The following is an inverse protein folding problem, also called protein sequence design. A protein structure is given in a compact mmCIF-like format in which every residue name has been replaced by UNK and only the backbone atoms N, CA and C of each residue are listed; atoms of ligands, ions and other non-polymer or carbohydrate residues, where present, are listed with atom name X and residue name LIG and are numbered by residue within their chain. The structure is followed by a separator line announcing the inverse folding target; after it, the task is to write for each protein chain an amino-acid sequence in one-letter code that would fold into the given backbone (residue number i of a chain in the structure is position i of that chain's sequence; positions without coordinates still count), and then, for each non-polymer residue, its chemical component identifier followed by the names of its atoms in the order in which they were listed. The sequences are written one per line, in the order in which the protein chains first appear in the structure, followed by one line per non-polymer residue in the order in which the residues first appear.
data_IF_096935988814
#
_entry.id   IF_096935988814
#
_cell.length_a   1.000
_cell.length_b   1.000
_cell.length_c   1.000
_cell.angle_alpha   90.00
_cell.angle_beta   90.00
_cell.angle_gamma   90.00
#
_symmetry.space_group_name_H-M   'P 1'
#
loop_
_entity.id
_entity.type
_entity.pdbx_description
1 polymer ?
#
# COMPACT_ATOMS: atom_id res chain seq x y z
N UNK A 1 13.26 11.95 27.61
CA UNK A 1 14.17 11.51 26.39
C UNK A 1 14.14 12.33 25.04
N UNK A 2 15.48 12.60 24.73
CA UNK A 2 15.04 13.32 23.09
C UNK A 2 16.19 12.39 22.27
N UNK A 3 15.14 12.85 21.23
CA UNK A 3 15.16 12.27 19.51
C UNK A 3 15.69 13.00 18.76
N UNK A 4 15.84 13.26 17.30
CA UNK A 4 16.17 14.03 16.40
C UNK A 4 15.64 13.41 15.41
N UNK A 5 15.01 12.10 15.54
CA UNK A 5 13.58 11.95 14.50
C UNK A 5 12.84 10.87 15.50
N UNK A 6 11.85 11.25 15.35
CA UNK A 6 10.75 10.04 15.59
C UNK A 6 9.64 10.06 14.77
N UNK A 7 9.60 8.30 14.76
CA UNK A 7 8.26 8.28 13.46
C UNK A 7 7.54 7.41 13.83
N UNK A 8 5.97 8.21 14.06
CA UNK A 8 4.97 7.04 14.33
C UNK A 8 3.86 6.58 13.52
N UNK A 9 4.64 4.84 13.95
CA UNK A 9 3.78 3.68 13.23
C UNK A 9 5.26 2.57 12.59
N UNK A 10 5.45 1.76 13.20
CA UNK A 10 6.18 1.04 12.85
C UNK A 10 5.89 -0.08 11.97
N UNK A 11 5.21 -0.17 11.64
CA UNK A 11 4.89 -1.25 10.34
C UNK A 11 5.45 -1.21 8.77
N UNK A 12 5.51 -0.91 7.77
CA UNK A 12 6.34 -1.63 6.71
C UNK A 12 6.90 -0.15 6.36
N UNK A 13 5.99 0.97 6.44
CA UNK A 13 6.48 2.52 5.65
C UNK A 13 7.65 2.91 6.97
N UNK A 14 7.04 3.02 8.05
CA UNK A 14 8.39 3.79 9.08
C UNK A 14 9.38 3.13 9.58
N UNK A 15 8.83 1.62 9.32
CA UNK A 15 10.45 0.83 8.91
C UNK A 15 10.67 0.81 7.99
N UNK A 16 10.71 1.17 6.13
CA UNK A 16 11.75 1.28 5.65
C UNK A 16 12.21 2.95 5.71
N UNK A 17 11.20 3.62 6.36
CA UNK A 17 12.07 5.04 6.46
C UNK A 17 13.38 5.30 7.33
N UNK A 18 12.98 4.49 8.29
CA UNK A 18 14.27 4.24 9.51
C UNK A 18 15.36 3.30 8.49
N UNK A 19 15.29 2.64 8.25
CA UNK A 19 16.03 2.07 7.67
C UNK A 19 16.77 2.92 6.44
N UNK A 20 16.15 3.73 5.62
CA UNK A 20 16.77 4.32 4.65
C UNK A 20 17.69 5.25 4.94
N UNK A 21 17.01 5.77 5.98
CA UNK A 21 17.67 7.09 7.00
C UNK A 21 18.92 6.76 6.83
N UNK A 22 18.79 5.12 7.67
CA UNK A 22 20.40 4.89 7.95
C UNK A 22 21.43 4.57 7.07
N UNK A 23 20.36 4.35 5.27
CA UNK A 23 20.90 4.14 4.22
C UNK A 23 21.42 5.33 3.62
N UNK A 24 21.10 6.32 4.02
CA UNK A 24 21.26 7.63 3.46
C UNK A 24 22.52 8.18 4.54
N UNK A 25 22.98 7.57 5.32
CA UNK A 25 23.91 8.14 6.28
C UNK A 25 23.50 8.86 7.52
N UNK A 26 22.21 9.08 7.77
CA UNK A 26 21.81 9.74 8.99
C UNK A 26 22.53 9.40 10.45
N UNK A 27 23.26 9.70 11.17
CA UNK A 27 23.78 9.65 12.39
C UNK A 27 23.21 9.38 14.01
N UNK A 28 22.25 10.16 13.24
CA UNK A 28 21.22 11.24 14.67
C UNK A 28 20.32 9.77 15.18
N UNK A 29 20.18 10.19 16.65
CA UNK A 29 18.79 9.33 17.28
C UNK A 29 17.67 9.15 16.44
N UNK A 30 17.15 7.73 16.45
CA UNK A 30 15.61 7.55 15.53
C UNK A 30 15.09 6.81 16.89
N UNK A 31 13.90 7.50 17.30
CA UNK A 31 13.20 6.76 17.91
C UNK A 31 11.54 6.35 16.91
N UNK A 32 11.15 4.98 16.94
CA UNK A 32 10.37 4.21 15.77
C UNK A 32 9.09 3.42 17.16
N UNK A 33 8.39 4.20 16.93
CA UNK A 33 6.90 3.73 17.95
C UNK A 33 5.70 3.13 17.13
N UNK A 34 5.80 1.70 17.57
CA UNK A 34 4.33 1.31 17.24
C UNK A 34 3.83 1.05 18.59
N UNK A 35 2.12 0.85 18.31
CA UNK A 35 1.40 0.35 19.49
C UNK A 35 1.15 -0.70 19.29
N UNK A 36 1.24 -1.86 18.88
CA UNK A 36 1.24 -3.60 18.41
C UNK A 36 2.32 -3.98 17.74
N UNK A 37 2.83 -4.42 18.97
CA UNK A 37 4.16 -4.81 18.25
C UNK A 37 3.99 -6.68 17.16
N UNK A 38 2.72 -7.13 17.33
CA UNK A 38 2.49 -8.05 16.85
C UNK A 38 2.24 -7.86 15.65
N UNK A 39 1.72 -6.69 14.74
CA UNK A 39 0.96 -5.76 13.79
C UNK A 39 -0.45 -6.80 12.87
N UNK A 40 -0.64 -6.90 14.35
CA UNK A 40 -2.47 -8.11 14.32
C UNK A 40 -3.57 -7.31 13.64
N UNK A 41 -3.74 -5.86 13.83
CA UNK A 41 -4.86 -4.97 12.81
C UNK A 41 -3.92 -4.03 12.32
N UNK A 42 -2.32 -3.94 11.85
CA UNK A 42 -1.36 -3.40 10.78
C UNK A 42 -2.00 -3.49 9.06
N UNK A 43 -2.38 -2.60 8.55
CA UNK A 43 -2.95 -2.59 7.11
C UNK A 43 -1.85 -3.38 6.41
N UNK A 44 -0.35 -3.23 6.55
CA UNK A 44 0.77 -4.47 6.36
C UNK A 44 0.25 -5.82 6.32
N UNK A 45 -0.07 -5.96 7.60
CA UNK A 45 0.04 -8.12 7.30
C UNK A 45 -1.39 -8.01 7.23
N UNK A 46 -2.68 -7.68 6.97
CA UNK A 46 -3.65 -7.79 6.80
C UNK A 46 -4.01 -7.51 5.57
N UNK A 47 -3.00 -6.89 4.76
CA UNK A 47 -3.10 -7.32 3.15
C UNK A 47 -3.13 -8.27 2.04
N UNK A 48 -3.71 -8.13 0.77
CA UNK A 48 -3.38 -9.25 0.09
C UNK A 48 -2.05 -9.21 -0.62
N UNK A 49 -1.13 -8.64 -0.31
CA UNK A 49 0.16 -8.09 0.00
C UNK A 49 1.28 -8.37 -2.06
N UNK A 50 0.92 -7.71 -2.56
CA UNK A 50 0.94 -7.01 -4.40
C UNK A 50 1.70 -6.29 -4.56
N UNK A 51 2.28 -6.59 -5.51
CA UNK A 51 3.11 -5.43 -6.36
C UNK A 51 2.83 -5.26 -7.69
N UNK A 52 2.70 -4.14 -8.71
CA UNK A 52 2.09 -3.77 -10.03
C UNK A 52 2.90 -2.42 -10.59
N UNK A 53 2.57 -1.84 -11.38
CA UNK A 53 3.40 -0.78 -12.23
C UNK A 53 2.23 -0.54 -13.10
N UNK A 54 1.11 -1.26 -13.01
CA UNK A 54 -0.25 -0.38 -13.58
C UNK A 54 -1.15 0.33 -13.12
N UNK A 55 -0.56 2.16 -12.93
CA UNK A 55 -0.87 3.27 -12.68
C UNK A 55 -1.40 3.90 -13.52
N UNK A 56 -1.74 5.36 -13.48
CA UNK A 56 -2.15 6.32 -14.72
C UNK A 56 -1.14 7.33 -14.38
N UNK A 57 -0.72 7.31 -12.95
CA UNK A 57 0.34 8.52 -12.53
C UNK A 57 2.03 8.43 -12.72
N UNK A 58 2.40 8.67 -13.65
CA UNK A 58 3.88 8.43 -13.89
C UNK A 58 4.92 8.05 -12.52
N UNK A 59 4.65 9.12 -11.43
CA UNK A 59 5.32 8.67 -10.00
C UNK A 59 4.79 7.90 -9.12
N UNK A 60 3.81 7.19 -9.14
CA UNK A 60 3.22 6.03 -8.63
C UNK A 60 3.98 4.63 -9.51
N UNK A 61 3.72 4.33 -10.33
CA UNK A 61 4.74 3.64 -11.20
C UNK A 61 6.11 3.52 -11.01
N UNK A 62 7.02 5.09 -11.09
CA UNK A 62 8.58 5.13 -10.83
C UNK A 62 8.66 4.59 -9.35
N UNK A 63 7.36 4.64 -8.34
CA UNK A 63 7.61 4.47 -6.88
C UNK A 63 7.59 2.70 -6.46
N UNK A 64 6.60 1.86 -7.42
CA UNK A 64 6.78 0.77 -7.64
C UNK A 64 8.50 0.15 -8.54
N UNK A 65 8.24 0.38 -9.11
CA UNK A 65 9.34 0.01 -9.71
C UNK A 65 10.93 0.41 -9.07
N UNK A 66 10.76 1.15 -8.14
CA UNK A 66 11.69 1.04 -7.16
C UNK A 66 12.02 0.09 -5.84
N UNK A 67 10.92 -0.38 -5.62
CA UNK A 67 10.69 -1.45 -4.82
C UNK A 67 10.69 -2.69 -5.38
N UNK A 68 10.38 -2.69 -6.64
CA UNK A 68 10.15 -4.44 -7.88
C UNK A 68 11.93 -4.04 -7.90
N UNK A 69 12.89 -3.10 -7.86
CA UNK A 69 14.35 -3.35 -7.92
C UNK A 69 15.04 -3.88 -6.97
N UNK A 70 14.13 -3.72 -5.34
CA UNK A 70 14.60 -3.87 -4.05
C UNK A 70 14.28 -5.44 -4.01
N UNK A 71 12.84 -5.95 -4.66
CA UNK A 71 12.52 -7.55 -4.62
C UNK A 71 13.62 -8.35 -5.27
N UNK A 72 14.47 -8.03 -6.34
CA UNK A 72 15.38 -8.32 -6.87
C UNK A 72 16.53 -8.68 -6.20
N UNK A 73 16.89 -7.70 -5.30
CA UNK A 73 18.29 -7.66 -4.53
C UNK A 73 18.38 -7.96 -2.89
N UNK A 74 17.29 -8.84 -2.85
CA UNK A 74 16.69 -8.66 -1.37
C UNK A 74 17.77 -9.37 -0.78
N UNK A 75 18.50 -10.26 -1.53
CA UNK A 75 20.18 -10.95 -1.03
C UNK A 75 20.83 -9.86 -0.45
N UNK A 76 21.11 -9.05 -1.39
CA UNK A 76 22.15 -8.42 -1.41
C UNK A 76 22.27 -7.22 -0.56
N UNK A 77 20.40 -6.93 -0.45
CA UNK A 77 20.58 -5.96 0.83
C UNK A 77 20.16 -6.49 2.18
N UNK A 78 19.57 -7.62 2.00
CA UNK A 78 19.11 -7.99 3.77
C UNK A 78 19.93 -9.04 4.16
N UNK A 79 20.52 -9.73 3.12
CA UNK A 79 21.49 -11.09 3.22
C UNK A 79 20.93 -11.91 2.52
N UNK A 80 21.62 -13.33 2.49
CA UNK A 80 22.01 -14.51 1.63
C UNK A 80 20.33 -15.45 2.00
N UNK A 81 19.91 -15.79 3.12
CA UNK A 81 18.59 -15.94 3.58
C UNK A 81 17.41 -14.81 3.42
N UNK A 82 17.49 -13.72 2.67
CA UNK A 82 16.33 -13.03 2.66
C UNK A 82 15.44 -13.68 1.46
N UNK A 83 14.58 -13.73 2.10
CA UNK A 83 13.02 -13.78 1.05
C UNK A 83 11.73 -13.42 1.39
N UNK A 84 11.09 -13.24 0.79
CA UNK A 84 9.24 -12.68 1.06
C UNK A 84 8.64 -13.02 0.25
N UNK A 85 8.94 -14.70 -0.84
CA UNK A 85 7.97 -15.89 -1.34
C UNK A 85 7.56 -15.08 -2.75
N UNK A 86 8.15 -13.89 -3.40
CA UNK A 86 7.69 -13.51 -4.27
C UNK A 86 7.14 -14.03 -5.92
N UNK A 87 6.29 -14.44 -5.93
CA UNK A 87 5.17 -14.81 -6.85
C UNK A 87 5.12 -13.74 -8.06
N UNK A 88 6.03 -13.83 -9.44
CA UNK A 88 5.80 -13.00 -10.50
C UNK A 88 4.98 -13.57 -11.64
N UNK A 89 4.03 -13.55 -11.24
CA UNK A 89 2.75 -13.92 -12.02
C UNK A 89 1.73 -13.18 -12.78
N UNK A 90 1.98 -11.77 -12.85
CA UNK A 90 1.54 -10.22 -13.55
C UNK A 90 0.27 -10.50 -12.75
N UNK A 91 -0.04 -9.01 -13.24
CA UNK A 91 -1.44 -8.19 -12.79
C UNK A 91 -2.74 -8.03 -14.42
N UNK A 92 -3.77 -8.86 -14.58
CA UNK A 92 -4.28 -8.76 -15.51
C UNK A 92 -5.61 -7.77 -14.94
N UNK A 93 -5.79 -6.58 -15.46
CA UNK A 93 -6.91 -5.86 -15.11
C UNK A 93 -7.54 -5.44 -16.62
N UNK A 94 -8.56 -5.84 -16.59
CA UNK A 94 -9.78 -6.55 -17.51
C UNK A 94 -10.39 -4.51 -17.44
N UNK A 95 -11.28 -4.75 -18.97
CA UNK A 95 -12.19 -2.89 -18.98
C UNK A 95 -13.36 -3.52 -19.69
N UNK A 96 -14.10 -3.28 -19.23
CA UNK A 96 -15.77 -3.15 -20.21
C UNK A 96 -15.37 -1.95 -21.66
N UNK A 97 -16.41 -2.17 -22.33
CA UNK A 97 -16.50 -0.93 -23.24
C UNK A 97 -16.49 0.60 -22.85
N UNK A 98 -17.04 0.83 -21.33
CA UNK A 98 -16.78 1.99 -20.80
C UNK A 98 -15.06 2.36 -20.30
N UNK A 99 -14.29 1.39 -20.03
CA UNK A 99 -13.18 0.87 -19.14
C UNK A 99 -12.35 1.49 -20.18
N UNK A 100 -12.54 0.92 -21.47
CA UNK A 100 -11.85 1.30 -22.44
C UNK A 100 -10.79 2.00 -22.87
N UNK A 101 -11.50 3.37 -22.66
CA UNK A 101 -10.24 4.58 -22.88
C UNK A 101 -9.53 4.92 -22.00
N UNK A 102 -9.81 4.78 -21.26
CA UNK A 102 -9.12 5.01 -19.57
C UNK A 102 -7.94 3.85 -19.59
N UNK A 103 -8.02 2.43 -19.79
CA UNK A 103 -7.47 1.60 -20.13
C UNK A 103 -6.20 2.08 -21.18
N UNK A 104 -6.75 2.24 -22.23
CA UNK A 104 -5.46 2.63 -23.10
C UNK A 104 -4.69 4.12 -22.78
N UNK A 105 -5.06 4.93 -22.06
CA UNK A 105 -4.57 6.29 -21.18
C UNK A 105 -3.45 5.48 -20.41
N UNK A 106 -4.09 4.52 -19.25
CA UNK A 106 -3.25 4.42 -18.45
C UNK A 106 -1.85 3.67 -19.00
N UNK A 107 -2.21 2.47 -20.40
CA UNK A 107 -1.02 2.06 -21.00
C UNK A 107 0.39 2.37 -21.35
N UNK A 108 -0.95 3.90 -22.07
CA UNK A 108 0.18 4.25 -22.74
C UNK A 108 1.31 4.99 -21.42
N UNK A 109 1.13 5.43 -20.69
CA UNK A 109 1.62 6.09 -19.59
C UNK A 109 2.94 5.34 -18.91
N UNK A 110 2.27 4.13 -18.71
CA UNK A 110 3.02 3.16 -18.26
C UNK A 110 4.57 2.72 -19.23
N UNK A 111 3.47 2.07 -20.55
CA UNK A 111 4.61 1.88 -21.48
C UNK A 111 5.75 3.13 -21.63
N UNK A 112 5.08 4.28 -21.24
CA UNK A 112 6.15 5.80 -21.34
C UNK A 112 7.14 5.56 -20.19
N UNK A 113 7.02 5.10 -18.78
CA UNK A 113 7.68 4.45 -18.16
C UNK A 113 8.44 3.03 -18.16
N UNK A 114 8.45 2.30 -19.50
CA UNK A 114 8.80 1.09 -19.57
C UNK A 114 8.78 0.12 -19.12
N UNK A 115 7.40 -0.31 -17.95
CA UNK A 115 6.79 -1.19 -17.91
C UNK A 115 6.46 -2.44 -18.69
N UNK A 116 6.30 -3.17 -18.73
CA UNK A 116 6.02 -4.45 -19.22
C UNK A 116 4.80 -4.93 -19.32
N UNK A 117 4.03 -4.39 -20.13
CA UNK A 117 2.63 -4.27 -19.82
C UNK A 117 1.81 -4.61 -21.25
N UNK A 118 1.33 -5.58 -21.87
CA UNK A 118 0.06 -5.86 -23.14
C UNK A 118 -1.16 -5.12 -22.95
N UNK A 119 -1.29 -4.92 -23.99
CA UNK A 119 -3.20 -3.99 -23.80
C UNK A 119 -3.48 -5.01 -24.90
N UNK A 120 -4.71 -6.50 -24.30
CA UNK A 120 -5.24 -7.56 -25.50
C UNK A 120 -6.34 -7.37 -25.31
N UNK A 121 -6.92 -7.15 -26.54
CA UNK A 121 -8.39 -7.41 -27.02
C UNK A 121 -8.90 -8.51 -26.57
N UNK A 122 -10.44 -8.84 -26.50
CA UNK A 122 -11.21 -9.80 -25.67
C UNK A 122 -10.73 -11.16 -26.57
N UNK A 123 -10.26 -11.41 -27.99
CA UNK A 123 -9.81 -12.76 -28.51
C UNK A 123 -8.79 -12.99 -28.21
N UNK A 124 -7.74 -12.06 -28.23
CA UNK A 124 -6.21 -12.43 -27.58
C UNK A 124 -6.17 -12.93 -26.15
N UNK A 125 -7.11 -12.04 -24.89
CA UNK A 125 -7.28 -12.73 -23.86
C UNK A 125 -7.96 -14.09 -24.08
N UNK A 126 -9.12 -14.54 -24.63
CA UNK A 126 -9.23 -15.72 -25.05
C UNK A 126 -8.49 -16.84 -24.84
N UNK A 127 -7.48 -16.39 -26.19
CA UNK A 127 -6.21 -17.37 -26.64
C UNK A 127 -5.07 -17.73 -25.81
N UNK A 128 -5.30 -16.54 -24.56
CA UNK A 128 -3.92 -16.44 -23.97
C UNK A 128 -4.27 -17.14 -22.50
N UNK A 129 -5.87 -17.29 -22.02
CA UNK A 129 -6.03 -17.72 -20.46
C UNK A 129 -7.57 -17.72 -21.32
N UNK A 130 -7.66 -19.40 -21.57
CA UNK A 130 -8.65 -20.32 -22.45
C UNK A 130 -9.70 -20.47 -21.35
N UNK A 131 -9.32 -20.07 -19.93
CA UNK A 131 -10.38 -20.63 -18.84
C UNK A 131 -10.64 -18.86 -18.32
N UNK A 132 -10.78 -17.70 -18.92
CA UNK A 132 -11.22 -16.47 -18.63
C UNK A 132 -12.58 -16.58 -19.96
N UNK A 133 -13.40 -16.01 -19.03
CA UNK A 133 -14.48 -15.74 -19.97
C UNK A 133 -14.58 -13.90 -20.22
N UNK A 134 -14.49 -13.94 -21.49
CA UNK A 134 -14.94 -12.06 -21.98
C UNK A 134 -15.87 -11.51 -22.13
N UNK A 135 -16.65 -12.49 -21.56
CA UNK A 135 -18.31 -11.96 -21.28
C UNK A 135 -18.07 -10.51 -20.67
N UNK A 136 -19.03 -9.27 -21.33
CA UNK A 136 -18.83 -7.84 -21.25
C UNK A 136 -17.16 -7.29 -21.21
N UNK A 137 -16.64 -7.81 -21.85
CA UNK A 137 -15.02 -7.41 -21.32
C UNK A 137 -14.66 -6.85 -22.92
N UNK A 138 -14.26 -5.78 -23.21
CA UNK A 138 -13.36 -4.88 -24.34
C UNK A 138 -12.35 -5.68 -24.11
N UNK A 139 -10.94 -5.23 -23.50
CA UNK A 139 -9.71 -5.72 -23.50
C UNK A 139 -9.28 -5.55 -22.07
N UNK A 140 -8.10 -5.96 -22.02
CA UNK A 140 -7.29 -6.49 -20.76
C UNK A 140 -5.92 -5.68 -20.71
N UNK A 141 -5.22 -5.25 -19.96
CA UNK A 141 -3.81 -4.97 -19.60
C UNK A 141 -3.17 -6.12 -19.12
N UNK A 142 -2.23 -6.55 -19.31
CA UNK A 142 -1.22 -7.75 -19.00
C UNK A 142 0.04 -7.29 -18.81
N UNK A 143 0.58 -7.64 -17.39
CA UNK A 143 1.75 -6.95 -16.47
C UNK A 143 2.22 -8.73 -16.73
N UNK A 144 3.37 -8.43 -18.23
CA UNK A 144 4.26 -9.70 -18.10
C UNK A 144 4.99 -9.58 -17.65
N UNK A 145 5.78 -9.04 -16.81
CA UNK A 145 6.99 -8.87 -15.89
C UNK A 145 6.49 -7.91 -14.97
N UNK A 146 7.24 -8.07 -13.77
CA UNK A 146 7.27 -6.91 -12.64
C UNK A 146 6.79 -7.02 -11.69
N UNK A 147 5.08 -7.97 -11.70
CA UNK A 147 4.25 -7.68 -11.12
C UNK A 147 3.78 -8.77 -10.38
N UNK A 148 3.00 -9.26 -9.49
CA UNK A 148 2.24 -10.27 -8.78
C UNK A 148 2.42 -9.97 -7.08
N UNK A 149 2.43 -10.97 -6.32
CA UNK A 149 2.47 -10.87 -4.77
C UNK A 149 3.55 -11.68 -3.84
N UNK A 150 3.49 -11.72 -2.89
CA UNK A 150 4.70 -11.70 -1.90
C UNK A 150 4.08 -11.63 -0.49
N UNK A 151 4.35 -12.25 0.49
CA UNK A 151 4.37 -11.95 1.86
C UNK A 151 4.54 -10.85 2.86
N UNK A 152 3.62 -10.27 3.18
CA UNK A 152 4.29 -8.49 3.75
C UNK A 152 4.61 -8.60 4.94
N UNK A 153 4.28 -9.90 5.51
CA UNK A 153 4.95 -10.09 6.92
C UNK A 153 6.86 -10.39 6.68
N UNK A 154 7.00 -10.98 6.08
CA UNK A 154 8.18 -11.77 5.45
C UNK A 154 9.15 -10.31 5.54
N UNK A 155 8.54 -9.20 4.15
CA UNK A 155 9.35 -8.23 3.59
C UNK A 155 8.75 -7.30 5.22
N UNK A 156 8.36 -7.08 6.07
CA UNK A 156 8.19 -6.03 6.96
C UNK A 156 9.12 -6.66 8.34
N UNK A 157 9.63 -8.30 8.33
CA UNK A 157 10.49 -8.76 9.28
C UNK A 157 12.06 -8.44 8.50
N UNK A 158 11.98 -8.36 7.14
CA UNK A 158 12.98 -8.40 6.61
C UNK A 158 14.15 -6.73 6.75
N UNK A 159 12.78 -5.86 6.81
CA UNK A 159 13.15 -4.43 7.21
C UNK A 159 13.50 -4.38 9.26
N UNK A 160 12.28 -4.69 9.85
CA UNK A 160 12.77 -4.53 11.07
C UNK A 160 13.51 -5.58 11.61
N UNK A 161 14.21 -6.63 11.04
CA UNK A 161 15.45 -7.35 11.37
C UNK A 161 16.72 -6.54 11.01
N UNK A 162 16.82 -5.89 9.55
CA UNK A 162 17.61 -4.75 9.18
C UNK A 162 17.85 -3.54 10.11
N UNK A 163 17.06 -3.21 10.96
CA UNK A 163 16.83 -1.83 11.52
C UNK A 163 17.57 -2.68 12.97
N UNK A 164 17.65 -4.09 13.68
CA UNK A 164 18.25 -3.93 15.06
C UNK A 164 19.68 -3.75 15.21
N UNK A 165 20.55 -3.76 14.14
CA UNK A 165 21.80 -3.67 14.10
C UNK A 165 22.09 -1.85 13.46
N UNK A 166 21.11 -0.97 13.16
CA UNK A 166 21.34 0.13 12.93
C UNK A 166 20.67 1.20 13.83
N UNK A 167 21.15 0.93 14.76
CA UNK A 167 20.74 1.63 16.30
C UNK A 167 19.70 2.49 15.91
N UNK A 168 18.46 1.95 15.54
CA UNK A 168 17.16 2.46 16.17
C UNK A 168 16.27 1.90 17.23
N UNK A 169 15.41 2.87 18.24
CA UNK A 169 15.00 2.22 19.10
C UNK A 169 13.55 2.10 19.30
N UNK A 170 13.09 0.95 19.12
CA UNK A 170 12.13 0.39 18.75
C UNK A 170 11.55 0.73 20.75
N UNK A 171 10.26 1.38 20.46
CA UNK A 171 9.20 1.38 21.41
C UNK A 171 7.73 1.26 20.63
N UNK A 172 7.66 0.02 22.42
CA UNK A 172 5.97 -0.15 21.93
C UNK A 172 5.16 0.79 22.76
N UNK A 173 4.90 1.86 22.45
CA UNK A 173 3.64 2.62 23.16
C UNK A 173 2.19 3.09 22.39
N UNK A 174 1.29 3.75 22.39
CA UNK A 174 0.58 4.37 21.64
C UNK A 174 1.08 5.81 22.06
N UNK A 175 0.89 6.43 20.75
CA UNK A 175 0.83 8.30 20.59
C UNK A 175 -0.24 8.55 21.02
N UNK A 176 -0.56 9.37 22.16
CA UNK A 176 -1.68 9.97 22.53
C UNK A 176 -1.31 11.78 22.51
N UNK A 177 -0.26 12.16 22.24
CA UNK A 177 -0.64 14.07 22.15
C UNK A 177 0.89 14.19 21.46
N UNK A 178 0.84 15.01 20.92
CA UNK A 178 1.94 15.71 20.10
C UNK A 178 2.07 17.77 20.64
N UNK A 179 2.98 17.92 21.19
CA UNK A 179 2.77 19.34 21.88
C UNK A 179 3.88 20.22 20.63
N UNK A 180 3.58 21.30 20.39
CA UNK A 180 3.53 22.26 19.38
C UNK A 180 4.11 23.66 20.15
N UNK A 181 4.79 23.86 19.35
CA UNK A 181 5.52 25.56 19.65
C UNK A 181 5.59 26.45 18.57
N UNK A 182 4.22 27.11 18.28
CA UNK A 182 3.87 27.73 17.11
C UNK A 182 4.05 26.93 15.82
N UNK A 183 4.50 27.14 14.62
CA UNK A 183 4.97 26.46 13.98
C UNK A 183 6.15 25.34 13.81
N UNK A 184 6.33 24.80 15.30
CA UNK A 184 7.56 23.52 15.28
C UNK A 184 7.44 22.34 16.05
N UNK A 185 7.04 21.28 16.00
CA UNK A 185 6.51 20.18 16.87
C UNK A 185 7.92 19.84 17.83
N UNK A 186 7.75 20.33 19.58
CA UNK A 186 8.54 20.11 20.47
C UNK A 186 8.79 18.31 21.13
N UNK A 187 7.34 17.62 21.22
CA UNK A 187 7.69 16.11 21.88
C UNK A 187 6.36 15.83 21.39
N UNK A 188 6.30 14.53 21.51
CA UNK A 188 5.19 13.36 21.71
C UNK A 188 5.11 12.63 22.98
N UNK A 189 3.84 12.96 23.56
CA UNK A 189 3.40 12.28 24.69
C UNK A 189 2.88 10.84 24.65
N UNK A 190 3.33 9.61 25.25
CA UNK A 190 2.68 8.00 24.94
C UNK A 190 1.92 8.22 26.30
N UNK A 191 1.00 7.14 26.20
CA UNK A 191 0.17 6.11 26.49
C UNK A 191 0.70 5.80 27.90
N UNK A 192 2.46 5.42 28.09
CA UNK A 192 2.84 5.01 29.54
C UNK A 192 3.25 6.12 30.41
N UNK A 193 2.89 7.39 29.64
CA UNK A 193 3.37 8.94 30.77
C UNK A 193 4.49 9.40 30.23
N UNK A 194 5.30 8.69 29.49
CA UNK A 194 6.18 9.22 28.91
C UNK A 194 6.61 10.58 27.96
N UNK A 195 7.24 11.21 28.17
CA UNK A 195 7.37 12.60 26.69
C UNK A 195 8.69 12.20 25.96
N UNK A 196 8.93 12.63 24.98
CA UNK A 196 9.98 12.53 23.88
C UNK A 196 10.04 13.82 23.47
N UNK A 197 10.87 14.22 23.28
CA UNK A 197 10.99 15.51 22.69
C UNK A 197 11.90 15.13 21.24
N UNK A 198 11.10 15.97 20.22
CA UNK A 198 11.16 15.31 19.23
C UNK A 198 11.95 16.40 18.23
N UNK A 199 13.14 16.38 17.71
CA UNK A 199 13.42 17.39 16.46
C UNK A 199 12.90 17.47 15.17
N UNK A 200 12.29 15.69 14.78
CA UNK A 200 11.31 16.01 13.82
C UNK A 200 10.79 14.94 13.78
N UNK A 201 9.36 14.62 13.64
CA UNK A 201 7.98 13.87 13.66
C UNK A 201 7.48 13.33 12.34
N UNK A 202 7.54 11.99 12.15
CA UNK A 202 7.14 11.46 10.40
C UNK A 202 5.84 10.45 10.97
N UNK A 203 4.95 11.10 10.27
CA UNK A 203 3.30 10.21 10.58
C UNK A 203 3.21 9.55 9.57
N UNK A 204 3.46 8.09 9.88
CA UNK A 204 3.85 6.37 9.41
C UNK A 204 2.41 6.05 10.04
N UNK A 205 1.19 6.05 10.44
CA UNK A 205 0.59 5.71 11.33
C UNK A 205 -0.88 4.92 10.66
N UNK A 206 -0.80 4.79 9.61
CA UNK A 206 -1.16 4.08 8.55
C UNK A 206 -2.62 4.70 8.61
N UNK A 207 -3.72 3.65 9.03
CA UNK A 207 -5.16 4.18 9.11
C UNK A 207 -5.62 5.31 10.09
N UNK A 208 -4.41 5.44 10.95
CA UNK A 208 -4.72 6.57 12.05
C UNK A 208 -3.95 7.50 11.78
N UNK A 209 -3.55 7.79 10.69
CA UNK A 209 -3.14 9.03 10.32
C UNK A 209 -3.47 10.18 10.36
N UNK A 210 -4.49 9.98 9.98
CA UNK A 210 -5.62 11.60 10.40
C UNK A 210 -5.46 11.51 11.83
N UNK A 211 -5.93 11.17 13.24
CA UNK A 211 -5.93 11.12 14.59
C UNK A 211 -4.28 11.71 14.56
N UNK A 212 -3.27 11.02 14.31
CA UNK A 212 -1.72 11.50 14.57
C UNK A 212 -1.88 12.39 14.05
N UNK A 213 -2.23 13.14 13.20
CA UNK A 213 -1.95 14.63 12.49
C UNK A 213 -2.69 15.62 13.13
N UNK A 214 -4.01 15.23 13.84
CA UNK A 214 -5.27 16.28 14.55
C UNK A 214 -4.74 16.27 15.82
N UNK A 215 -3.64 15.35 16.59
CA UNK A 215 -3.03 15.33 18.20
C UNK A 215 -1.95 16.47 17.75
N UNK A 216 -1.81 16.96 16.45
CA UNK A 216 -0.35 17.66 16.24
C UNK A 216 -1.16 19.33 15.69
N UNK A 217 -2.63 19.11 15.65
CA UNK A 217 -3.33 20.28 15.29
C UNK A 217 -3.74 20.47 13.92
N UNK A 218 -3.20 19.64 13.13
CA UNK A 218 -3.48 19.30 11.85
C UNK A 218 -4.02 18.76 10.72
N UNK A 219 -4.83 19.30 10.01
CA UNK A 219 -5.79 18.24 9.35
C UNK A 219 -5.31 16.91 8.56
N UNK A 220 -5.40 16.26 8.16
CA UNK A 220 -5.07 15.27 7.47
C UNK A 220 -6.09 14.10 6.43
N UNK A 221 -6.93 14.46 5.72
CA UNK A 221 -8.15 13.59 4.80
C UNK A 221 -7.89 12.36 4.99
N UNK A 222 -7.31 11.77 5.93
CA UNK A 222 -7.35 10.31 5.61
C UNK A 222 -7.85 9.78 6.91
N UNK A 223 -8.97 8.25 6.35
CA UNK A 223 -9.93 7.82 7.53
C UNK A 223 -9.40 6.35 7.14
N UNK A 224 -9.69 5.37 8.03
CA UNK A 224 -10.01 3.83 8.19
C UNK A 224 -10.28 3.72 7.01
N UNK A 225 -10.44 2.61 6.37
CA UNK A 225 -11.68 2.03 5.76
C UNK A 225 -12.08 0.58 5.76
N UNK A 226 -12.69 -0.05 5.74
CA UNK A 226 -12.40 -1.52 5.85
C UNK A 226 -12.66 -2.33 4.47
N UNK A 227 -11.70 -3.13 4.78
CA UNK A 227 -11.77 -3.87 3.54
C UNK A 227 -11.64 -5.59 3.69
N UNK A 228 -12.35 -6.46 3.46
CA UNK A 228 -12.83 -7.81 3.36
C UNK A 228 -11.94 -8.86 2.21
N UNK A 229 -11.21 -9.70 2.87
CA UNK A 229 -10.18 -10.25 1.55
C UNK A 229 -11.13 -11.79 2.37
N UNK A 230 -11.59 -12.75 1.75
CA UNK A 230 -12.18 -13.98 1.22
C UNK A 230 -10.88 -15.16 0.63
N UNK A 231 -11.22 -16.50 1.19
CA UNK A 231 -10.28 -17.16 1.03
C UNK A 231 -11.13 -18.77 0.22
N UNK A 232 -11.09 -18.95 -0.51
CA UNK A 232 -11.72 -20.46 -1.00
C UNK A 232 -10.56 -20.97 -1.81
N UNK A 233 -11.14 -22.31 -2.07
CA UNK A 233 -10.84 -23.87 -2.92
C UNK A 233 -11.92 -23.58 -3.82
N UNK A 234 -11.15 -24.42 -4.79
CA UNK A 234 -12.02 -24.60 -6.49
C UNK A 234 -10.94 -25.80 -6.48
N UNK A 235 -11.59 -26.59 -7.85
CA UNK A 235 -11.16 -27.41 -7.57
C UNK A 235 -10.38 -27.30 -8.80
N UNK A 236 -10.61 -26.72 -10.22
CA UNK A 236 -9.33 -26.01 -11.01
C UNK A 236 -8.29 -25.77 -10.70
N UNK A 237 -7.45 -25.17 -11.21
CA UNK A 237 -6.20 -24.82 -10.73
C UNK A 237 -5.70 -24.26 -12.44
N UNK A 238 -5.31 -22.74 -12.45
CA UNK A 238 -4.64 -22.26 -13.06
C UNK A 238 -3.20 -21.82 -13.34
N UNK A 239 -1.97 -22.64 -13.35
CA UNK A 239 -0.85 -21.92 -13.16
C UNK A 239 -0.52 -20.83 -13.74
N UNK A 240 -0.95 -20.52 -14.50
CA UNK A 240 -0.48 -19.54 -15.78
C UNK A 240 -1.74 -18.11 -15.04
N UNK A 241 -2.39 -17.96 -14.17
CA UNK A 241 -3.40 -17.07 -13.74
C UNK A 241 -2.56 -15.98 -12.74
N UNK A 242 -3.07 -15.02 -13.49
CA UNK A 242 -2.34 -13.43 -12.89
C UNK A 242 -3.34 -13.21 -11.35
N UNK A 243 -2.63 -12.06 -10.83
CA UNK A 243 -4.32 -11.05 -10.11
C UNK A 243 -4.69 -10.89 -11.17
N UNK A 244 -6.38 -11.43 -11.05
CA UNK A 244 -7.38 -10.59 -12.35
C UNK A 244 -8.02 -9.89 -11.19
N UNK A 245 -7.97 -8.60 -12.04
CA UNK A 245 -9.07 -7.44 -11.71
C UNK A 245 -10.28 -7.61 -12.63
N UNK A 246 -11.53 -7.35 -12.08
CA UNK A 246 -12.92 -7.19 -12.77
C UNK A 246 -12.99 -6.07 -13.14
N UNK A 247 -13.65 -5.57 -13.73
CA UNK A 247 -14.25 -4.19 -14.03
C UNK A 247 -15.09 -3.40 -13.05
N UNK A 248 -15.63 -4.27 -12.08
CA UNK A 248 -16.52 -4.29 -10.95
C UNK A 248 -15.57 -3.83 -9.74
N UNK A 249 -14.10 -3.80 -9.75
CA UNK A 249 -13.37 -3.59 -8.48
C UNK A 249 -12.99 -5.00 -7.84
N UNK A 250 -13.58 -6.07 -8.67
CA UNK A 250 -13.28 -7.52 -7.20
C UNK A 250 -12.07 -7.78 -8.04
N UNK A 251 -11.17 -8.40 -6.94
CA UNK A 251 -10.30 -9.15 -7.64
C UNK A 251 -9.54 -10.74 -6.92
N UNK A 252 -8.83 -11.63 -7.88
CA UNK A 252 -8.85 -12.75 -7.45
C UNK A 252 -7.44 -13.43 -7.89
N UNK A 253 -6.62 -13.47 -7.14
CA UNK A 253 -5.07 -14.29 -7.36
C UNK A 253 -4.99 -16.35 -7.01
N UNK A 254 -4.18 -17.00 -7.12
CA UNK A 254 -4.19 -17.68 -6.77
C UNK A 254 -3.35 -17.85 -5.12
N UNK A 255 -3.22 -18.44 -4.48
CA UNK A 255 -1.91 -18.71 -3.18
C UNK A 255 -1.96 -20.14 -2.97
N UNK A 256 -0.90 -20.93 -3.20
CA UNK A 256 -0.90 -22.31 -2.77
C UNK A 256 -1.89 -23.30 -3.94
N UNK A 257 -2.90 -23.83 -2.82
CA UNK A 257 -3.50 -24.49 -3.05
C UNK A 257 -4.90 -23.88 -2.74
N UNK A 258 -4.99 -22.59 -2.87
CA UNK A 258 -6.42 -21.73 -2.41
C UNK A 258 -6.30 -20.62 -3.50
N UNK A 259 -7.16 -19.54 -3.47
CA UNK A 259 -7.54 -18.33 -3.59
C UNK A 259 -7.73 -17.26 -2.53
N UNK A 260 -7.21 -16.34 -3.46
CA UNK A 260 -7.92 -15.18 -2.19
C UNK A 260 -8.24 -14.00 -3.54
N UNK A 261 -9.58 -13.56 -2.82
CA UNK A 261 -10.48 -12.64 -3.58
C UNK A 261 -10.67 -11.79 -2.54
N UNK A 262 -11.08 -10.19 -3.09
CA UNK A 262 -11.64 -9.16 -2.20
C UNK A 262 -12.18 -8.10 -3.51
N UNK A 263 -12.51 -7.12 -2.93
CA UNK A 263 -13.02 -5.85 -3.48
C UNK A 263 -13.57 -4.46 -2.78
N UNK A 264 -13.93 -3.84 -3.59
CA UNK A 264 -14.40 -2.79 -2.76
C UNK A 264 -15.94 -3.10 -1.72
N UNK A 265 -16.09 -2.22 -0.88
CA UNK A 265 -17.42 -2.81 -0.07
C UNK A 265 -18.55 -1.91 -1.55
N UNK A 266 -19.86 -2.00 -1.56
CA UNK A 266 -20.39 -1.20 -2.28
C UNK A 266 -20.89 0.35 -1.72
N UNK A 267 -21.33 0.83 -2.01
CA UNK A 267 -21.08 2.77 -2.69
C UNK A 267 -21.79 2.72 -1.11
N UNK A 268 -23.08 2.26 -0.99
CA UNK A 268 -23.84 2.33 0.43
C UNK A 268 -22.87 1.83 1.63
N UNK A 269 -21.45 0.94 1.70
CA UNK A 269 -21.21 0.25 2.67
C UNK A 269 -19.60 0.73 2.53
N UNK A 270 -18.83 1.80 1.51
CA UNK A 270 -18.20 2.20 1.76
C UNK A 270 -17.66 3.46 2.60
N UNK A 271 -17.48 3.76 3.52
CA UNK A 271 -17.11 4.59 4.60
C UNK A 271 -16.31 4.45 5.43
N UNK A 272 -16.33 5.50 6.98
CA UNK A 272 -14.76 5.57 7.41
C UNK A 272 -15.78 4.06 8.32
N UNK A 273 -14.35 3.80 8.90
CA UNK A 273 -14.53 2.35 9.74
C UNK A 273 -14.56 2.78 11.05
N UNK A 274 -15.12 2.36 12.14
CA UNK A 274 -14.64 1.60 13.32
C UNK A 274 -12.98 1.64 13.31
N UNK A 275 -12.52 2.34 13.83
CA UNK A 275 -10.85 1.45 13.82
C UNK A 275 -10.75 0.21 14.68
N UNK A 276 -11.74 -0.56 15.61
CA UNK A 276 -12.27 -2.01 16.29
C UNK A 276 -12.77 -2.72 15.66
N UNK A 277 -13.34 -2.13 14.34
CA UNK A 277 -13.92 -3.41 13.77
C UNK A 277 -13.26 -3.72 12.44
N UNK A 278 -13.43 -5.35 12.72
CA UNK A 278 -12.54 -6.27 12.32
C UNK A 278 -13.36 -7.41 12.11
N UNK A 279 -14.69 -7.38 11.96
CA UNK A 279 -15.49 -8.22 12.16
C UNK A 279 -15.40 -8.57 9.92
N UNK A 280 -15.25 -9.79 9.67
CA UNK A 280 -15.91 -9.96 8.72
C UNK A 280 -17.01 -9.59 7.91
N UNK A 281 -17.86 -8.76 6.82
CA UNK A 281 -18.88 -9.29 6.56
C UNK A 281 -18.70 -10.55 5.49
N UNK A 282 -19.62 -11.15 5.98
CA UNK A 282 -19.69 -12.50 4.82
C UNK A 282 -20.60 -12.42 4.01
N UNK A 283 -21.54 -11.62 3.82
CA UNK A 283 -22.87 -11.46 2.89
C UNK A 283 -21.83 -10.82 1.62
N UNK A 284 -21.27 -10.42 1.43
CA UNK A 284 -20.08 -9.99 0.80
C UNK A 284 -19.60 -10.70 -0.25
N UNK A 285 -19.57 -12.06 0.16
CA UNK A 285 -18.61 -12.80 -0.65
C UNK A 285 -19.29 -13.20 -1.34
N UNK A 286 -20.75 -14.30 -1.05
CA UNK A 286 -21.94 -14.48 -1.53
C UNK A 286 -22.92 -13.78 -2.44
N UNK A 287 -23.06 -12.47 -2.38
CA UNK A 287 -24.07 -11.61 -2.83
C UNK A 287 -23.39 -10.96 -3.95
N UNK A 288 -22.25 -10.37 -3.81
CA UNK A 288 -21.39 -9.60 -4.74
C UNK A 288 -20.41 -10.31 -5.22
N UNK A 289 -19.32 -11.18 -4.56
CA UNK A 289 -18.04 -10.84 -5.02
C UNK A 289 -18.06 -12.98 -6.32
N UNK A 290 -18.67 -13.81 -5.36
CA UNK A 290 -18.53 -14.58 -5.70
C UNK A 290 -19.67 -15.19 -7.29
N UNK A 291 -20.55 -14.16 -7.70
CA UNK A 291 -21.69 -14.04 -8.54
C UNK A 291 -20.38 -13.56 -10.24
N UNK A 292 -19.37 -12.19 -9.32
CA UNK A 292 -18.83 -11.82 -10.58
C UNK A 292 -17.30 -12.67 -11.00
N UNK A 293 -16.76 -13.56 -10.00
CA UNK A 293 -16.16 -14.36 -10.09
C UNK A 293 -16.69 -16.04 -10.98
N UNK A 294 -17.87 -15.97 -10.77
CA UNK A 294 -18.18 -16.98 -11.39
C UNK A 294 -18.83 -17.30 -12.90
N UNK A 295 -18.56 -15.34 -13.37
CA UNK A 295 -19.18 -15.05 -14.87
C UNK A 295 -18.07 -15.13 -15.06
N UNK A 296 -16.84 -14.70 -14.62
CA UNK A 296 -15.22 -14.49 -15.62
C UNK A 296 -14.40 -15.74 -15.20
N UNK A 297 -14.96 -16.70 -14.94
CA UNK A 297 -14.29 -17.91 -14.18
C UNK A 297 -15.10 -19.23 -13.86
N UNK A 298 -15.54 -19.62 -15.42
CA UNK A 298 -16.60 -20.31 -15.11
C UNK A 298 -16.71 -21.81 -14.22
N UNK A 299 -15.29 -22.49 -14.22
CA UNK A 299 -14.85 -22.93 -13.14
C UNK A 299 -15.28 -23.02 -11.56
N UNK A 300 -15.27 -21.35 -11.15
CA UNK A 300 -15.72 -21.07 -10.18
C UNK A 300 -17.41 -20.37 -9.69
N UNK A 301 -18.12 -21.48 -10.47
CA UNK A 301 -19.74 -22.06 -10.30
C UNK A 301 -19.46 -22.44 -8.92
N UNK A 302 -18.76 -23.56 -9.13
CA UNK A 302 -18.77 -24.46 -7.92
C UNK A 302 -17.44 -24.18 -6.81
N UNK A 303 -17.38 -23.32 -6.25
CA UNK A 303 -15.99 -23.13 -5.22
C UNK A 303 -16.53 -23.34 -3.67
N UNK A 304 -15.57 -23.04 -2.38
CA UNK A 304 -15.82 -23.63 -1.60
C UNK A 304 -15.05 -22.45 -0.29
N UNK A 305 -15.92 -21.57 0.26
CA UNK A 305 -15.34 -20.27 1.34
C UNK A 305 -14.82 -21.26 2.45
N UNK A 306 -13.42 -20.97 2.81
CA UNK A 306 -12.92 -21.79 3.32
C UNK A 306 -12.26 -20.84 4.84
N UNK A 307 -11.52 -19.41 4.97
CA UNK A 307 -11.39 -18.20 5.66
C UNK A 307 -11.72 -16.68 5.01
N UNK A 308 -11.89 -16.34 6.13
CA UNK A 308 -11.52 -14.36 5.81
C UNK A 308 -10.86 -13.77 6.92
N UNK A 309 -10.65 -12.52 6.83
CA UNK A 309 -10.41 -11.81 7.40
C UNK A 309 -11.03 -10.63 7.09
N UNK A 310 -10.79 -9.31 8.09
CA UNK A 310 -11.03 -8.08 7.76
C UNK A 310 -10.00 -7.45 8.18
N UNK A 311 -9.59 -6.13 7.69
CA UNK A 311 -8.61 -5.55 7.69
C UNK A 311 -8.72 -3.75 7.39
N UNK A 312 -7.93 -2.69 7.47
CA UNK A 312 -8.10 -1.39 7.89
C UNK A 312 -7.01 -0.70 6.56
N UNK A 313 -7.35 -0.08 5.07
CA UNK A 313 -6.50 0.55 5.03
C UNK A 313 -6.75 2.28 5.62
N UNK A 314 -5.28 3.20 4.75
CA UNK A 314 -5.54 4.37 5.16
C UNK A 314 -6.35 5.50 3.79
N UNK A 315 -7.31 5.19 3.77
CA UNK A 315 -7.97 6.20 2.62
C UNK A 315 -8.00 7.66 2.33
N UNK A 316 -6.96 7.66 1.51
CA UNK A 316 -7.31 9.62 1.73
C UNK A 316 -8.87 9.72 0.96
N UNK A 317 -9.27 10.68 2.06
CA UNK A 317 -11.15 11.17 0.84
C UNK A 317 -10.81 12.13 0.11
N UNK A 318 -9.40 12.66 -0.47
CA UNK A 318 -9.21 13.64 -0.91
C UNK A 318 -8.97 13.41 -2.70
N UNK A 319 -8.45 11.98 -2.70
CA UNK A 319 -7.98 11.57 -4.15
C UNK A 319 -7.74 10.34 -4.24
N UNK A 320 -7.33 9.44 -2.96
CA UNK A 320 -6.95 8.05 -2.68
C UNK A 320 -5.83 8.06 -2.93
N UNK A 321 -4.94 9.06 -2.99
CA UNK A 321 -2.95 9.32 -2.89
C UNK A 321 -2.59 9.44 -2.11
N UNK A 322 -1.19 9.19 -2.24
CA UNK A 322 -0.10 9.68 -0.56
C UNK A 322 0.09 10.93 -0.61
N UNK A 323 -0.29 11.10 0.66
CA UNK A 323 0.53 12.51 1.37
C UNK A 323 2.38 12.32 1.87
N UNK A 324 2.74 12.95 1.01
CA UNK A 324 4.36 12.57 1.42
C UNK A 324 5.01 13.88 1.51
N UNK A 325 6.01 13.96 2.47
CA UNK A 325 6.50 15.12 2.41
C UNK A 325 6.28 16.36 3.80
N UNK A 326 7.16 17.31 3.94
CA UNK A 326 6.82 18.13 5.18
C UNK A 326 5.53 18.77 5.41
N UNK A 327 4.80 19.35 6.31
CA UNK A 327 3.73 20.07 6.17
C UNK A 327 4.05 21.83 6.21
N UNK A 328 3.70 22.19 4.95
CA UNK A 328 4.37 23.97 4.65
C UNK A 328 4.59 24.98 5.86
N UNK A 329 3.90 24.73 6.93
CA UNK A 329 3.98 25.79 7.89
C UNK A 329 4.65 25.13 8.99
N UNK A 330 4.37 23.73 9.73
CA UNK A 330 5.26 22.94 10.42
C UNK A 330 6.17 21.96 9.51
N UNK A 331 7.17 22.52 9.59
CA UNK A 331 8.33 21.64 8.69
C UNK A 331 8.73 20.59 8.88
N UNK A 332 9.06 20.62 10.57
CA UNK A 332 9.27 19.10 11.31
C UNK A 332 8.24 18.01 11.73
N UNK A 333 6.81 18.58 10.52
CA UNK A 333 6.04 17.21 10.73
C UNK A 333 5.86 17.07 9.41
N UNK A 334 6.09 15.88 8.86
CA UNK A 334 6.25 14.81 7.74
C UNK A 334 5.19 14.23 7.73
N UNK A 335 4.30 13.83 6.52
CA UNK A 335 3.57 12.55 6.68
C UNK A 335 4.47 11.36 5.44
N UNK A 336 3.71 10.28 6.10
CA UNK A 336 3.87 9.52 4.76
C UNK A 336 2.58 8.07 4.61
N UNK A 337 1.89 8.63 4.62
CA UNK A 337 0.21 8.23 4.66
C UNK A 337 -0.72 8.48 3.00
N UNK A 338 -2.04 7.56 3.47
CA UNK A 338 -3.13 7.81 2.26
C UNK A 338 -2.92 7.09 1.63
N UNK A 339 -2.12 6.01 1.24
CA UNK A 339 -1.31 5.08 -0.14
C UNK A 339 -2.97 4.72 -0.20
N UNK A 340 -4.05 4.73 0.33
CA UNK A 340 -5.58 4.20 0.09
C UNK A 340 -5.16 2.68 -1.11
N UNK A 341 -4.69 1.64 -0.42
CA UNK A 341 -4.29 0.38 -1.13
C UNK A 341 -2.51 0.12 -1.79
N UNK A 342 -2.17 1.16 -1.65
CA UNK A 342 -1.14 0.41 -2.60
C UNK A 342 0.08 1.28 -1.36
N UNK A 343 -0.01 1.25 -0.24
CA UNK A 343 1.13 1.41 0.66
C UNK A 343 2.63 0.56 1.01
N UNK A 344 1.95 -0.56 0.78
CA UNK A 344 2.96 -1.83 0.85
C UNK A 344 3.69 -2.21 -0.18
N UNK A 345 3.22 -1.80 -1.22
CA UNK A 345 4.30 -2.01 -2.65
C UNK A 345 5.07 -0.25 -2.68
N UNK A 346 5.05 0.48 -1.99
CA UNK A 346 5.25 1.94 -2.29
C UNK A 346 5.97 2.01 -1.22
N UNK A 347 6.29 1.74 -0.16
CA UNK A 347 6.72 2.20 1.31
C UNK A 347 8.34 2.21 1.58
N UNK A 348 8.91 1.38 0.43
CA UNK A 348 10.45 1.09 0.27
C UNK A 348 10.78 2.28 -0.23
N UNK A 349 10.04 3.08 -1.44
CA UNK A 349 10.61 4.23 -2.23
C UNK A 349 10.15 5.57 -1.53
N UNK A 350 8.98 5.17 -0.87
CA UNK A 350 8.72 6.41 0.19
C UNK A 350 9.55 6.75 1.18
N UNK A 351 10.09 5.67 1.82
CA UNK A 351 10.85 5.61 2.78
C UNK A 351 12.39 5.90 2.08
N UNK A 352 12.96 5.60 1.03
CA UNK A 352 13.95 6.09 0.48
C UNK A 352 14.02 7.37 0.29
N UNK A 353 12.73 8.14 -0.14
CA UNK A 353 12.49 9.64 -0.96
C UNK A 353 12.64 10.31 0.53
N UNK A 354 11.73 10.13 1.72
CA UNK A 354 11.63 11.04 2.75
C UNK A 354 13.19 10.52 3.32
N UNK A 355 13.95 9.81 3.71
CA UNK A 355 15.41 9.86 4.08
C UNK A 355 16.25 10.08 3.32
N UNK A 356 15.87 10.56 1.82
CA UNK A 356 16.87 11.64 1.15
C UNK A 356 16.49 13.30 1.33
N UNK A 357 15.43 13.56 1.57
CA UNK A 357 14.82 14.70 1.95
C UNK A 357 15.45 14.91 3.24
N UNK A 358 15.25 14.15 3.98
CA UNK A 358 16.21 14.98 5.36
C UNK A 358 17.47 14.96 5.71
N UNK A 359 17.70 14.20 4.81
CA UNK A 359 19.65 14.08 5.04
C UNK A 359 20.37 15.02 4.11
N UNK A 360 19.33 14.94 2.56
CA UNK A 360 20.22 15.51 1.23
C UNK A 360 19.48 17.14 1.06
N UNK A 361 18.45 17.30 1.48
CA UNK A 361 17.36 18.62 1.61
C UNK A 361 16.22 18.21 0.08
N UNK A 362 16.57 17.15 -0.33
CA UNK A 362 15.43 16.77 -1.75
C UNK A 362 15.46 15.47 -2.00
N UNK A 363 14.66 15.37 -2.57
CA UNK A 363 14.26 13.74 -3.32
C UNK A 363 14.92 14.20 -4.09
N UNK A 364 15.94 12.81 -4.50
CA UNK A 364 16.97 12.42 -5.51
C UNK A 364 16.65 11.00 -6.20
N UNK A 365 16.63 9.70 -6.15
CA UNK A 365 15.56 9.15 -6.26
C UNK A 365 14.68 8.93 -7.29
N UNK A 366 13.48 9.17 -6.20
CA UNK A 366 11.90 9.11 -7.20
C UNK A 366 11.60 10.78 -6.46
N UNK A 367 11.11 11.77 -7.53
CA UNK A 367 10.50 13.21 -6.93
C UNK A 367 8.93 12.91 -6.29
N UNK A 368 9.07 12.94 -5.03
CA UNK A 368 7.79 12.94 -4.28
C UNK A 368 6.81 14.37 -4.49
N UNK A 369 7.69 15.15 -5.31
CA UNK A 369 7.12 16.21 -4.63
C UNK A 369 5.10 17.20 -5.29
N UNK A 370 5.21 15.98 -5.80
CA UNK A 370 3.60 16.33 -6.70
C UNK A 370 2.79 15.67 -5.51
N UNK A 371 3.12 14.62 -4.37
CA UNK A 371 2.14 14.18 -3.12
C UNK A 371 2.70 14.86 -2.09
N UNK A 372 3.14 16.22 -1.77
CA UNK A 372 3.28 17.23 -0.96
C UNK A 372 1.88 17.27 -0.66
N UNK A 373 1.59 17.97 1.12
CA UNK A 373 0.81 18.31 1.40
C UNK A 373 0.00 19.47 1.16
N UNK A 374 0.84 20.65 0.48
CA UNK A 374 0.57 21.93 -0.31
C UNK A 374 -0.91 21.65 -1.34
N UNK A 375 -0.94 20.52 -1.61
CA UNK A 375 -2.05 20.09 -2.99
C UNK A 375 -3.37 19.61 -2.00
N UNK A 376 -3.31 19.03 -0.55
CA UNK A 376 -4.34 18.95 0.23
C UNK A 376 -5.02 20.51 0.73
N UNK A 377 -3.87 21.20 1.64
CA UNK A 377 -4.39 22.41 1.62
C UNK A 377 -5.30 22.99 0.51
N UNK A 378 -4.70 23.02 -0.56
CA UNK A 378 -5.71 24.11 -1.73
C UNK A 378 -6.54 22.95 -1.99
N UNK A 379 -6.99 21.65 -1.97
CA UNK A 379 -8.04 20.98 -2.22
C UNK A 379 -7.76 20.55 -3.88
N UNK A 380 -6.59 20.65 -3.82
CA UNK A 380 -6.08 20.14 -5.48
C UNK A 380 -5.98 18.57 -5.19
N UNK A 381 -6.64 17.68 -6.03
CA UNK A 381 -6.80 15.79 -6.01
C UNK A 381 -5.58 15.76 -7.22
N UNK A 382 -5.06 14.91 -6.86
CA UNK A 382 -3.73 14.11 -7.38
C UNK A 382 -4.13 12.78 -7.94
N UNK A 383 -5.39 12.33 -8.40
CA UNK A 383 -6.02 11.15 -8.61
C UNK A 383 -5.55 10.17 -9.72
N UNK A 384 -5.67 9.15 -9.09
CA UNK A 384 -5.49 8.01 -10.09
C UNK A 384 -6.81 7.43 -10.60
N UNK A 385 -6.69 6.64 -12.27
CA UNK A 385 -7.56 6.69 -12.49
C UNK A 385 -7.63 5.09 -13.07
N UNK A 386 -8.43 4.60 -12.60
CA UNK A 386 -8.95 2.73 -12.40
C UNK A 386 -7.83 1.76 -11.68
N UNK A 387 -7.92 2.34 -10.56
CA UNK A 387 -7.19 1.97 -9.80
C UNK A 387 -8.12 0.57 -9.02
N UNK A 388 -7.07 -0.35 -8.44
CA UNK A 388 -7.68 -1.57 -7.73
C UNK A 388 -8.03 -1.17 -6.45
#
# INVERSE_FOLDING_TARGET
MRYEIVIIGGAIVGSSIAYYLREEGFSGSIALIERDPQFAHAATTLSCASIRQQFSIPQNIRLSQFTLKLFRRLKETFGADADIGFREAGFLILASENGLPILKANHEAQKAESADIVLEDADQLTRRFPWLSTEDISAGAYGRSGEGWFDAHAMLTLFRKALRSKNVDFMTASVIGIERQGHRVTSVRLDNGETIEAGTVINAAGPNAGKVAAMAGLALPVEPRKRNVFVFEARDKYSDMPLLVDPSGIYVRPEGSVYLTGGAETEEGDGPADPTDFEVDWPLFEEVIWPVLATRIPAFEAIKPTRAWAGHYDYNTLDQNAVIGPHPKVKNFLFANGFSGHGLQQAPAVGKALAELLVHGGYRTVDCSAFGYIRVAEGRAFRELNVI
#
